data_IF_367626192947
#
_entry.id   IF_367626192947
#
_cell.length_a   1.000
_cell.length_b   1.000
_cell.length_c   1.000
_cell.angle_alpha   90.00
_cell.angle_beta   90.00
_cell.angle_gamma   90.00
#
_symmetry.space_group_name_H-M   'P 1'
#
loop_
_entity.id
_entity.type
_entity.pdbx_description
1 polymer ?
#
# COMPACT_ATOMS: atom_id res chain seq x y z
N UNK A 1 12.00 -12.86 26.69
CA UNK A 1 11.96 -11.82 25.36
C UNK A 1 10.58 -11.81 25.06
N UNK A 2 9.66 -10.40 25.09
CA UNK A 2 8.28 -10.57 25.29
C UNK A 2 7.86 -10.99 23.97
N UNK A 3 7.06 -11.97 23.68
CA UNK A 3 6.26 -12.72 22.81
C UNK A 3 5.80 -11.37 21.57
N UNK A 4 5.64 -10.49 22.22
CA UNK A 4 5.00 -9.14 21.45
C UNK A 4 6.02 -8.48 20.06
N UNK A 5 7.48 -8.34 21.15
CA UNK A 5 8.67 -7.72 20.27
C UNK A 5 9.18 -9.30 19.12
N UNK A 6 8.79 -10.54 18.89
CA UNK A 6 9.00 -11.36 18.29
C UNK A 6 7.94 -11.39 17.51
N UNK A 7 6.78 -10.43 17.56
CA UNK A 7 5.60 -10.44 16.45
C UNK A 7 6.04 -9.19 15.47
N UNK A 8 6.26 -8.38 16.79
CA UNK A 8 6.89 -6.86 16.02
C UNK A 8 8.08 -7.15 14.57
N UNK A 9 8.69 -7.65 15.11
CA UNK A 9 9.86 -8.28 14.45
C UNK A 9 9.42 -9.05 13.44
N UNK A 10 8.39 -9.81 13.52
CA UNK A 10 8.26 -11.22 12.12
C UNK A 10 7.25 -10.11 11.33
N UNK A 11 6.46 -9.45 11.87
CA UNK A 11 5.54 -8.35 10.84
C UNK A 11 7.18 -7.28 9.94
N UNK A 12 7.83 -7.06 10.70
CA UNK A 12 8.74 -6.20 9.82
C UNK A 12 9.27 -6.81 8.52
N UNK A 13 9.81 -8.17 8.93
CA UNK A 13 10.22 -9.07 7.72
C UNK A 13 9.13 -9.59 7.02
N UNK A 14 8.01 -9.57 6.94
CA UNK A 14 7.14 -9.69 6.17
C UNK A 14 6.40 -8.64 5.21
N UNK A 15 6.17 -7.26 6.19
CA UNK A 15 6.57 -6.21 5.06
C UNK A 15 7.59 -6.14 3.95
N UNK A 16 8.57 -6.39 4.62
CA UNK A 16 9.95 -5.76 3.59
C UNK A 16 9.99 -7.27 2.31
N UNK A 17 9.25 -8.48 2.35
CA UNK A 17 8.69 -8.92 1.40
C UNK A 17 7.94 -8.44 0.60
N UNK A 18 6.81 -7.90 1.34
CA UNK A 18 5.82 -7.34 0.55
C UNK A 18 6.57 -6.56 -0.14
N UNK A 19 7.29 -5.36 0.12
CA UNK A 19 8.07 -4.68 -0.64
C UNK A 19 8.54 -5.13 -1.86
N UNK A 20 8.12 -6.20 -2.11
CA UNK A 20 9.52 -7.16 -3.21
C UNK A 20 8.22 -7.60 -4.16
N UNK A 21 7.08 -7.53 -3.97
CA UNK A 21 5.98 -8.13 -4.87
C UNK A 21 6.03 -7.40 -6.10
N UNK A 22 6.58 -7.83 -7.44
CA UNK A 22 6.20 -7.01 -8.43
C UNK A 22 4.96 -7.48 -9.32
N UNK A 23 3.82 -8.10 -8.83
CA UNK A 23 2.61 -8.10 -9.33
C UNK A 23 1.49 -7.53 -8.19
N UNK A 24 0.47 -7.37 -8.82
CA UNK A 24 -0.45 -6.38 -8.09
C UNK A 24 -1.65 -7.72 -6.78
N UNK A 25 -1.80 -8.98 -7.94
CA UNK A 25 -2.23 -10.36 -7.60
C UNK A 25 -1.94 -10.74 -6.23
N UNK A 26 -0.20 -10.81 -6.42
CA UNK A 26 0.31 -11.85 -5.18
C UNK A 26 0.67 -11.09 -4.02
N UNK A 27 0.06 -9.46 -4.19
CA UNK A 27 0.05 -8.30 -3.25
C UNK A 27 -1.00 -8.62 -2.08
N UNK A 28 -1.76 -8.73 -3.02
CA UNK A 28 -3.43 -8.68 -2.39
C UNK A 28 -3.87 -10.17 -1.91
N UNK A 29 -3.20 -11.38 -2.77
CA UNK A 29 -3.08 -12.34 -1.83
C UNK A 29 -2.83 -12.63 -0.66
N UNK A 30 -1.05 -11.85 -0.68
CA UNK A 30 -0.33 -12.13 0.79
C UNK A 30 -0.77 -11.35 1.70
N UNK A 31 -1.69 -10.04 1.63
CA UNK A 31 -2.29 -8.94 2.27
C UNK A 31 -3.14 -9.43 3.33
N UNK A 32 -4.45 -10.72 2.45
CA UNK A 32 -5.24 -11.39 2.58
C UNK A 32 -4.98 -12.75 3.70
N UNK A 33 -3.71 -13.37 3.24
CA UNK A 33 -3.21 -14.16 4.12
C UNK A 33 -2.59 -13.70 5.59
N UNK A 34 -2.39 -12.05 5.48
CA UNK A 34 -1.28 -11.68 6.75
C UNK A 34 -2.86 -11.51 7.33
N UNK A 35 -3.91 -11.04 6.98
CA UNK A 35 -5.09 -10.59 7.51
C UNK A 35 -6.26 -11.78 8.46
N UNK A 36 -5.55 -12.90 7.50
CA UNK A 36 -6.24 -13.70 8.32
C UNK A 36 -5.51 -14.66 9.20
N UNK A 37 -4.15 -14.33 9.37
CA UNK A 37 -3.23 -14.65 10.58
C UNK A 37 -3.05 -13.83 12.03
N UNK A 38 -3.76 -12.56 11.61
CA UNK A 38 -4.15 -11.33 12.30
C UNK A 38 -5.59 -11.66 13.29
N UNK A 39 -6.54 -11.93 12.72
CA UNK A 39 -7.97 -12.42 12.82
C UNK A 39 -7.78 -13.80 13.93
N UNK A 40 -6.85 -14.86 12.94
CA UNK A 40 -6.64 -15.90 14.21
C UNK A 40 -5.86 -15.62 15.83
N UNK A 41 -4.57 -15.01 15.10
CA UNK A 41 -3.93 -14.29 16.72
C UNK A 41 -5.06 -13.50 17.72
N UNK A 42 -6.06 -12.98 16.81
CA UNK A 42 -6.76 -11.55 18.29
C UNK A 42 -8.04 -12.83 18.58
N UNK A 43 -8.32 -13.87 17.67
CA UNK A 43 -9.48 -14.51 18.32
C UNK A 43 -8.91 -15.93 19.53
N UNK A 44 -7.53 -16.23 19.49
CA UNK A 44 -7.05 -17.24 20.01
C UNK A 44 -6.06 -17.00 20.77
N UNK A 45 -5.18 -16.03 20.82
CA UNK A 45 -4.12 -15.21 22.15
C UNK A 45 -4.74 -14.16 22.24
N UNK A 46 -5.23 -13.22 21.99
CA UNK A 46 -5.61 -11.97 22.67
C UNK A 46 -6.05 -12.60 23.98
N UNK A 47 -5.57 -12.28 25.23
CA UNK A 47 -6.60 -12.56 26.97
C UNK A 47 -7.37 -11.21 26.69
N UNK A 48 -8.35 -10.87 27.21
CA UNK A 48 -9.72 -10.18 27.56
C UNK A 48 -8.94 -8.60 28.22
N UNK A 49 -7.02 -9.22 28.82
CA UNK A 49 -6.84 -8.13 29.36
C UNK A 49 -6.53 -7.26 28.62
N UNK A 50 -6.45 -7.68 27.26
CA UNK A 50 -4.98 -7.16 26.26
C UNK A 50 -6.02 -6.51 25.25
N UNK A 51 -7.61 -6.94 25.20
CA UNK A 51 -8.01 -6.54 23.81
C UNK A 51 -8.48 -5.26 23.46
N UNK A 52 -8.59 -4.20 24.87
CA UNK A 52 -8.67 -3.13 24.35
C UNK A 52 -7.05 -2.29 24.09
N UNK A 53 -6.08 -3.04 24.24
CA UNK A 53 -5.12 -2.34 23.46
C UNK A 53 -4.81 -2.65 22.12
N UNK A 54 -4.99 -4.29 21.94
CA UNK A 54 -4.92 -4.99 20.32
C UNK A 54 -6.41 -4.03 19.36
N UNK A 55 -7.70 -3.55 20.05
CA UNK A 55 -8.13 -3.06 19.21
C UNK A 55 -7.68 -1.32 18.82
N UNK A 56 -7.09 -1.01 19.61
CA UNK A 56 -6.13 0.52 19.32
C UNK A 56 -5.35 0.50 18.70
N UNK A 57 -4.21 -0.82 18.45
CA UNK A 57 -2.90 -0.87 17.44
C UNK A 57 -3.86 -1.28 16.02
N UNK A 58 -4.78 -2.15 16.14
CA UNK A 58 -5.38 -2.25 14.52
C UNK A 58 -5.64 -0.97 14.15
N UNK A 59 -6.70 -0.34 14.85
CA UNK A 59 -6.79 0.99 14.45
C UNK A 59 -5.76 2.13 13.75
N UNK A 60 -4.41 2.31 14.74
CA UNK A 60 -3.46 2.85 14.48
C UNK A 60 -2.93 2.37 12.99
N UNK A 61 -2.99 0.77 12.66
CA UNK A 61 -2.08 -0.01 11.77
C UNK A 61 -3.23 0.50 10.37
N UNK A 62 -4.37 0.60 10.72
CA UNK A 62 -5.51 1.51 9.64
C UNK A 62 -4.89 2.55 9.28
N UNK A 63 -4.90 3.51 10.08
CA UNK A 63 -4.45 4.73 9.49
C UNK A 63 -3.47 5.16 9.02
N UNK A 64 -2.28 4.29 9.22
CA UNK A 64 -0.93 4.16 8.30
C UNK A 64 -1.54 3.47 7.20
N UNK A 65 -2.06 2.61 6.67
CA UNK A 65 -2.75 2.20 5.75
C UNK A 65 -3.46 3.28 4.60
N UNK A 66 -4.43 3.90 5.61
CA UNK A 66 -4.99 4.84 4.82
C UNK A 66 -4.14 6.32 4.16
N UNK A 67 -3.30 6.64 5.27
CA UNK A 67 -2.25 7.12 4.62
C UNK A 67 -1.26 6.89 3.23
N UNK A 68 -0.83 5.76 3.51
CA UNK A 68 -0.05 5.45 2.32
C UNK A 68 -0.74 5.33 1.18
N UNK A 69 -2.50 5.15 1.13
CA UNK A 69 -3.01 4.95 0.06
C UNK A 69 -3.17 6.25 -0.57
N UNK A 70 -3.44 7.33 0.13
CA UNK A 70 -3.41 8.93 -0.09
C UNK A 70 -2.00 9.15 -0.97
N UNK A 71 -0.87 8.96 -0.24
CA UNK A 71 0.15 9.23 -0.41
C UNK A 71 0.28 8.78 -2.45
N UNK A 72 -0.16 7.43 -2.49
CA UNK A 72 -0.21 7.32 -3.71
C UNK A 72 -1.20 7.39 -4.72
N UNK A 73 -2.65 8.25 -4.48
CA UNK A 73 -3.32 8.69 -4.86
C UNK A 73 -3.10 9.99 -5.54
N UNK A 74 -1.90 11.02 -4.73
CA UNK A 74 -1.36 12.03 -4.78
C UNK A 74 -0.32 11.87 -5.82
N UNK A 75 0.45 10.82 -5.72
CA UNK A 75 1.67 10.83 -7.00
C UNK A 75 0.78 10.37 -8.54
N UNK A 76 -0.59 9.72 -8.30
CA UNK A 76 -0.95 9.18 -9.42
C UNK A 76 -1.73 10.81 -10.29
N UNK A 77 -2.36 11.91 -9.20
CA UNK A 77 -3.29 12.67 -9.83
C UNK A 77 -1.87 13.37 -9.86
N UNK A 78 -0.62 13.89 -9.53
CA UNK A 78 0.67 14.84 -10.06
C UNK A 78 1.06 14.06 -11.66
N UNK A 79 1.13 12.94 -12.04
CA UNK A 79 1.59 12.06 -13.12
C UNK A 79 0.16 12.84 -14.53
N UNK A 80 -1.03 12.32 -13.97
CA UNK A 80 -2.35 12.81 -14.85
C UNK A 80 -2.05 14.51 -15.03
N UNK A 81 -1.53 14.83 -14.30
CA UNK A 81 -1.40 16.35 -14.21
C UNK A 81 -0.21 16.72 -15.30
N UNK A 82 0.67 16.29 -15.32
CA UNK A 82 2.10 16.14 -16.25
C UNK A 82 1.57 15.92 -17.62
N UNK A 83 0.96 14.67 -17.59
CA UNK A 83 0.39 14.05 -19.15
C UNK A 83 -0.57 15.16 -20.10
N UNK A 84 -1.03 15.55 -18.59
CA UNK A 84 -2.59 17.05 -19.35
C UNK A 84 -1.88 17.93 -20.00
N UNK A 85 -0.70 18.04 -19.72
CA UNK A 85 0.29 19.45 -20.38
C UNK A 85 1.19 18.80 -21.51
N UNK A 86 1.50 17.77 -22.24
CA UNK A 86 1.69 17.92 -23.32
C UNK A 86 1.21 18.10 -24.80
N UNK A 87 1.29 19.55 -25.16
CA UNK A 87 0.23 19.89 -26.56
C UNK A 87 0.30 18.95 -27.05
N UNK A 88 -0.55 18.40 -27.82
CA UNK A 88 -0.51 17.75 -29.24
C UNK A 88 0.54 18.46 -30.29
N UNK A 89 1.35 17.64 -30.30
CA UNK A 89 2.51 18.14 -30.98
C UNK A 89 2.09 18.80 -32.15
N UNK A 90 2.62 19.77 -32.83
CA UNK A 90 2.35 20.98 -33.82
C UNK A 90 2.06 19.92 -35.29
N UNK A 91 1.57 19.89 -36.43
CA UNK A 91 1.18 19.21 -36.95
C UNK A 91 2.60 19.86 -38.38
N UNK A 92 3.05 18.67 -38.82
CA UNK A 92 4.21 19.38 -39.68
C UNK A 92 4.28 19.85 -40.51
N UNK A 93 5.58 20.72 -41.17
CA UNK A 93 5.15 21.89 -41.87
C UNK A 93 4.75 22.08 -43.09
N UNK A 94 3.95 22.06 -43.47
CA UNK A 94 3.37 21.80 -44.93
C UNK A 94 4.35 22.62 -46.12
N UNK A 95 5.12 22.01 -46.77
CA UNK A 95 6.10 22.59 -47.99
C UNK A 95 5.02 23.36 -48.89
N UNK A 96 5.17 24.36 -49.37
CA UNK A 96 4.83 24.70 -50.22
C UNK A 96 5.13 24.36 -51.54
N UNK A 97 3.76 23.96 -52.00
CA UNK A 97 3.85 23.23 -53.62
C UNK A 97 4.09 24.28 -54.63
N UNK A 98 5.33 24.30 -54.93
CA UNK A 98 5.83 24.69 -56.15
C UNK A 98 4.84 24.46 -57.47
N UNK A 99 3.90 25.71 -58.16
CA UNK A 99 3.47 25.33 -59.50
C UNK A 99 4.33 25.38 -60.22
#
# INVERSE_FOLDING_TARGET
>A
MDKFEEFGKRVDEEFARVKSIKNFEDFGKRVDEELARVKSFVKEEVAPETEKRTAQFLREVSEKFSEAAAWIEARNAARNAQNGQHPPSAPPPQNPRSS
#
